data_IF_394021869906
#
_entry.id   IF_394021869906
#
_cell.length_a   1.000
_cell.length_b   1.000
_cell.length_c   1.000
_cell.angle_alpha   90.00
_cell.angle_beta   90.00
_cell.angle_gamma   90.00
#
_symmetry.space_group_name_H-M   'P 1'
#
loop_
_entity.id
_entity.type
_entity.pdbx_description
1 polymer ?
#
# COMPACT_ATOMS: atom_id res chain seq x y z
N UNK A 1 12.26 2.43 9.78
CA UNK A 1 13.21 1.41 10.71
C UNK A 1 11.77 0.86 11.52
N UNK A 2 11.66 -0.66 10.90
CA UNK A 2 10.95 -1.55 11.17
C UNK A 2 10.41 -2.00 12.69
N UNK A 3 11.54 -1.46 13.22
CA UNK A 3 11.34 -2.19 14.69
C UNK A 3 11.05 -1.06 15.85
N UNK A 4 11.30 0.01 14.88
CA UNK A 4 10.71 1.08 15.68
C UNK A 4 8.91 1.76 15.46
N UNK A 5 8.87 1.35 14.34
CA UNK A 5 7.37 1.32 13.63
C UNK A 5 6.55 0.27 14.49
N UNK A 6 7.43 -1.30 15.05
CA UNK A 6 6.73 -2.00 15.57
C UNK A 6 6.58 -1.94 17.13
N UNK A 7 7.13 -1.45 17.68
CA UNK A 7 7.52 -0.86 18.88
C UNK A 7 6.32 0.10 19.27
N UNK A 8 5.98 1.41 18.20
CA UNK A 8 4.95 2.59 18.06
C UNK A 8 3.13 1.33 18.02
N UNK A 9 3.42 0.55 17.16
CA UNK A 9 2.37 -0.35 16.80
C UNK A 9 2.04 -0.98 18.21
N UNK A 10 3.03 -1.51 18.90
CA UNK A 10 2.55 -2.29 19.82
C UNK A 10 2.10 -1.44 22.01
N UNK A 11 2.40 -0.02 21.71
CA UNK A 11 1.57 0.79 21.96
C UNK A 11 0.08 1.31 21.99
N UNK A 12 -0.27 0.49 20.84
CA UNK A 12 -1.87 0.41 20.75
C UNK A 12 -2.93 -0.16 21.49
N UNK A 13 -4.00 0.28 22.38
CA UNK A 13 -5.20 -0.71 22.98
C UNK A 13 -5.02 -2.15 22.19
N UNK A 14 -4.67 -3.44 23.17
CA UNK A 14 -4.50 -4.51 22.45
C UNK A 14 -5.91 -5.11 22.35
N UNK A 15 -6.96 -4.32 23.09
CA UNK A 15 -8.25 -4.66 22.88
C UNK A 15 -9.16 -4.51 21.69
N UNK A 16 -8.40 -3.04 21.32
CA UNK A 16 -9.04 -2.45 20.14
C UNK A 16 -8.35 -2.23 18.92
N UNK A 17 -6.72 -3.30 18.84
CA UNK A 17 -6.15 -3.91 18.08
C UNK A 17 -5.79 -4.80 17.98
N UNK A 18 -5.27 -5.28 17.37
CA UNK A 18 -4.21 -6.76 16.96
C UNK A 18 -3.08 -6.68 15.36
N UNK A 19 -2.04 -6.41 16.35
CA UNK A 19 -0.76 -6.00 15.18
C UNK A 19 0.16 -7.26 14.85
N UNK A 20 -0.20 -7.69 13.85
CA UNK A 20 0.94 -8.90 13.59
C UNK A 20 1.56 -8.27 12.74
N UNK A 21 3.41 -9.41 12.27
CA UNK A 21 3.97 -9.36 11.67
C UNK A 21 3.78 -10.14 10.40
N UNK A 22 3.35 -9.64 9.07
CA UNK A 22 3.09 -10.52 8.15
C UNK A 22 4.16 -10.77 7.05
N UNK A 23 5.70 -10.19 7.52
CA UNK A 23 6.61 -10.64 6.70
C UNK A 23 6.70 -11.78 6.23
N UNK A 24 7.48 -12.14 4.86
CA UNK A 24 7.85 -13.55 4.65
C UNK A 24 8.81 -13.80 5.77
N UNK A 25 9.58 -15.50 5.88
CA UNK A 25 10.76 -15.72 6.26
C UNK A 25 11.65 -15.59 5.34
N UNK A 26 11.59 -15.42 4.26
CA UNK A 26 12.05 -14.82 3.09
C UNK A 26 12.88 -13.34 2.82
N UNK A 27 12.32 -12.39 3.36
CA UNK A 27 11.50 -11.38 3.20
C UNK A 27 11.35 -10.56 4.66
N UNK A 28 11.99 -10.85 5.59
CA UNK A 28 11.45 -10.63 7.19
C UNK A 28 11.69 -8.81 6.68
N UNK A 29 10.75 -8.46 7.96
CA UNK A 29 11.09 -6.83 8.17
C UNK A 29 10.20 -5.87 6.99
N UNK A 30 9.48 -6.19 6.31
CA UNK A 30 8.84 -5.63 5.54
C UNK A 30 7.07 -5.13 5.66
N UNK A 31 6.38 -5.66 6.06
CA UNK A 31 5.23 -6.17 6.42
C UNK A 31 4.68 -6.14 7.51
N UNK A 32 3.25 -5.14 8.16
CA UNK A 32 2.47 -5.08 9.07
C UNK A 32 1.18 -4.93 8.45
N UNK A 33 0.28 -5.98 9.43
CA UNK A 33 -1.42 -5.90 9.63
C UNK A 33 -1.44 -5.79 10.72
N UNK A 34 -2.10 -4.32 10.65
CA UNK A 34 -3.36 -3.88 12.22
C UNK A 34 -4.46 -4.35 12.03
N UNK A 35 -5.41 -5.25 13.00
CA UNK A 35 -6.78 -5.37 12.38
C UNK A 35 -7.73 -4.43 13.88
N UNK A 36 -8.33 -3.77 12.71
CA UNK A 36 -9.38 -3.02 13.95
C UNK A 36 -10.45 -3.70 14.23
N UNK A 37 -10.34 -4.14 15.93
CA UNK A 37 -11.74 -5.33 16.18
C UNK A 37 -12.45 -4.63 16.33
N UNK A 38 -13.13 -3.88 16.74
CA UNK A 38 -14.45 -2.91 16.82
C UNK A 38 -15.12 -3.03 15.01
N UNK A 39 -14.29 -2.60 14.08
CA UNK A 39 -15.14 -2.31 12.54
C UNK A 39 -14.19 -4.10 11.53
N UNK A 40 -13.86 -4.40 12.62
CA UNK A 40 -13.63 -5.97 11.40
C UNK A 40 -12.62 -5.46 10.48
N UNK A 41 -12.01 -3.94 10.27
CA UNK A 41 -11.17 -3.65 8.96
C UNK A 41 -9.52 -3.98 8.97
N UNK A 42 -8.72 -3.96 8.46
CA UNK A 42 -7.21 -4.33 8.29
C UNK A 42 -6.54 -2.87 7.91
N UNK A 43 -5.54 -2.59 8.18
CA UNK A 43 -4.95 -1.54 7.77
C UNK A 43 -3.32 -2.26 7.42
N UNK A 44 -2.82 -2.48 6.14
CA UNK A 44 -2.00 -2.96 5.42
C UNK A 44 -0.89 -1.84 5.50
N UNK A 45 0.84 -1.74 6.42
CA UNK A 45 1.68 -0.98 6.63
C UNK A 45 2.72 -1.58 5.99
N UNK A 46 3.33 -0.97 4.68
CA UNK A 46 4.17 -1.81 3.82
C UNK A 46 5.82 -0.72 4.17
N UNK A 47 6.56 -1.92 3.99
CA UNK A 47 8.07 -0.83 4.34
C UNK A 47 8.89 -0.77 3.08
N UNK A 48 9.45 0.03 2.67
CA UNK A 48 10.23 0.03 1.83
C UNK A 48 11.95 -0.07 1.70
N UNK A 49 12.62 -0.63 1.34
CA UNK A 49 14.24 -0.05 1.42
C UNK A 49 14.30 0.83 1.03
N UNK A 50 15.01 1.73 1.76
CA UNK A 50 15.66 3.22 1.15
C UNK A 50 16.95 3.08 1.06
N UNK A 51 17.60 3.28 -0.32
CA UNK A 51 18.67 3.25 -1.10
C UNK A 51 19.02 4.85 -1.15
N UNK A 52 20.26 5.32 -0.16
CA UNK A 52 20.54 6.81 -0.54
C UNK A 52 21.51 7.28 -1.62
N UNK A 53 22.41 6.02 -2.05
CA UNK A 53 23.10 6.14 -2.63
C UNK A 53 22.99 6.45 -3.96
N UNK A 54 21.68 5.79 -4.38
CA UNK A 54 20.99 5.81 -5.72
C UNK A 54 20.01 6.99 -5.38
N UNK A 55 19.73 7.33 -4.13
CA UNK A 55 18.51 8.03 -4.03
C UNK A 55 17.01 7.19 -4.67
N UNK A 56 16.97 6.10 -4.44
CA UNK A 56 15.61 5.63 -4.62
C UNK A 56 15.25 4.86 -3.45
N UNK A 57 13.61 4.67 -3.29
CA UNK A 57 13.01 3.62 -2.73
C UNK A 57 12.46 2.16 -3.30
N UNK A 58 12.75 1.63 -2.55
CA UNK A 58 12.27 -0.21 -3.51
C UNK A 58 11.62 -0.26 -2.58
N UNK A 59 10.16 -0.91 -3.01
CA UNK A 59 9.34 -2.04 -2.47
C UNK A 59 10.25 -3.03 -1.91
N UNK A 60 9.59 -4.17 -0.85
CA UNK A 60 10.34 -5.02 -1.12
C UNK A 60 8.90 -6.11 -0.68
N UNK A 61 9.16 -6.58 -1.29
CA UNK A 61 8.20 -8.28 -1.84
C UNK A 61 7.72 -8.88 -0.29
N UNK A 62 6.47 -8.24 0.02
CA UNK A 62 5.61 -9.28 0.70
C UNK A 62 4.98 -10.89 0.61
N UNK A 63 4.89 -10.89 -0.67
CA UNK A 63 3.94 -12.08 -1.76
C UNK A 63 4.61 -13.07 -2.47
N UNK A 64 5.11 -12.31 -3.38
CA UNK A 64 5.95 -12.86 -5.09
C UNK A 64 6.60 -13.79 -4.23
N UNK A 65 7.13 -14.74 -3.42
CA UNK A 65 7.73 -15.39 -3.10
C UNK A 65 6.85 -16.53 -2.33
N UNK A 66 5.61 -16.35 -1.93
CA UNK A 66 5.06 -17.01 -1.29
C UNK A 66 3.92 -17.87 -1.68
N UNK A 67 3.98 -19.13 -1.39
CA UNK A 67 3.29 -20.47 -2.39
C UNK A 67 1.52 -20.25 -2.52
N UNK A 68 1.20 -19.56 -1.59
CA UNK A 68 -0.03 -19.59 -1.03
C UNK A 68 -0.92 -18.83 -1.30
N UNK A 69 -0.61 -17.47 -2.17
CA UNK A 69 -0.70 -16.51 -2.84
C UNK A 69 -1.31 -16.71 -4.19
N UNK A 70 -1.85 -16.45 -4.62
CA UNK A 70 -2.86 -16.67 -6.24
C UNK A 70 -1.73 -15.77 -6.99
N UNK A 71 -1.27 -16.14 -8.24
CA UNK A 71 -0.34 -15.29 -9.16
C UNK A 71 -0.89 -14.20 -9.73
N UNK A 72 -2.24 -13.99 -10.02
CA UNK A 72 -3.13 -12.44 -9.92
C UNK A 72 -2.18 -11.34 -8.83
N UNK A 73 -2.34 -12.03 -7.19
CA UNK A 73 -1.68 -11.19 -6.50
C UNK A 73 -0.64 -10.46 -6.83
N UNK A 74 0.59 -11.75 -6.70
CA UNK A 74 1.82 -11.52 -7.35
C UNK A 74 2.13 -10.39 -8.26
N UNK A 75 1.13 -11.01 -9.53
CA UNK A 75 1.52 -9.99 -10.78
C UNK A 75 1.03 -8.46 -10.45
N UNK A 76 0.49 -7.90 -9.24
CA UNK A 76 0.11 -6.64 -8.98
C UNK A 76 1.01 -6.24 -8.11
N UNK A 77 1.70 -6.94 -7.16
CA UNK A 77 2.81 -6.44 -6.55
C UNK A 77 3.97 -6.18 -6.98
N UNK A 78 4.38 -6.92 -8.37
CA UNK A 78 5.60 -6.91 -8.71
C UNK A 78 5.35 -5.27 -9.91
N UNK A 79 4.36 -4.85 -10.04
CA UNK A 79 4.14 -3.40 -10.59
C UNK A 79 4.93 -2.73 -9.16
N UNK A 80 5.01 -2.76 -7.97
CA UNK A 80 5.81 -1.97 -7.19
C UNK A 80 7.31 -1.73 -6.95
N UNK A 81 7.81 -2.65 -7.79
CA UNK A 81 9.46 -3.15 -7.78
C UNK A 81 10.21 -2.12 -8.56
N UNK A 82 9.97 -1.01 -9.36
CA UNK A 82 10.33 -0.51 -10.04
C UNK A 82 10.88 0.68 -9.18
N UNK A 83 12.18 0.79 -8.83
CA UNK A 83 12.86 1.40 -7.81
C UNK A 83 12.27 3.28 -8.13
N UNK A 84 11.71 3.53 -6.52
CA UNK A 84 11.37 5.33 -7.00
C UNK A 84 12.09 6.54 -6.46
N UNK A 85 12.59 7.65 -7.09
CA UNK A 85 13.80 8.57 -6.80
C UNK A 85 12.73 9.06 -5.50
N UNK A 86 13.97 9.42 -4.49
CA UNK A 86 13.58 10.65 -3.88
C UNK A 86 12.32 11.87 -4.36
N UNK A 87 12.95 12.44 -5.50
CA UNK A 87 12.55 13.67 -5.53
C UNK A 87 11.05 13.43 -6.12
N UNK A 88 10.54 12.27 -6.12
CA UNK A 88 9.14 12.31 -6.36
C UNK A 88 8.14 11.67 -5.15
N UNK A 89 8.77 11.76 -3.78
CA UNK A 89 8.53 11.38 -2.70
C UNK A 89 8.66 12.42 -1.85
N UNK A 90 9.88 13.04 -1.66
CA UNK A 90 10.58 13.94 -0.41
C UNK A 90 10.56 15.50 -1.21
N UNK A 91 10.57 16.29 -0.55
CA UNK A 91 9.83 16.14 0.84
C UNK A 91 8.47 15.76 1.22
N UNK A 92 7.96 15.38 1.94
CA UNK A 92 6.82 14.91 2.40
C UNK A 92 5.73 15.97 2.88
N UNK A 93 4.62 16.05 1.97
CA UNK A 93 3.61 17.39 2.12
C UNK A 93 2.52 16.56 3.21
N UNK A 94 1.88 17.31 3.83
CA UNK A 94 0.98 17.21 5.08
C UNK A 94 -0.39 17.33 4.30
N UNK A 95 -1.52 16.75 4.38
CA UNK A 95 -2.78 16.88 3.66
C UNK A 95 -3.81 16.47 4.60
N UNK A 96 -5.36 16.68 4.44
CA UNK A 96 -5.95 16.04 5.53
C UNK A 96 -6.93 14.74 4.79
N UNK A 97 -7.00 13.45 5.65
CA UNK A 97 -7.99 12.03 4.99
C UNK A 97 -8.72 11.68 6.24
N UNK A 98 -10.13 11.55 5.76
CA UNK A 98 -11.17 11.50 6.99
C UNK A 98 -10.55 11.98 7.95
N UNK A 99 -10.66 13.48 7.79
CA UNK A 99 -10.35 14.47 8.88
C UNK A 99 -9.14 14.45 9.65
N UNK A 100 -8.34 13.65 9.52
CA UNK A 100 -6.83 12.72 9.97
C UNK A 100 -5.91 13.94 9.38
N UNK A 101 -4.67 14.51 10.05
CA UNK A 101 -3.44 14.83 9.30
C UNK A 101 -3.00 13.69 8.74
N UNK A 102 -2.43 13.80 7.50
CA UNK A 102 -1.48 12.43 7.16
C UNK A 102 -0.33 12.76 5.80
N UNK A 103 0.40 12.57 6.05
CA UNK A 103 1.58 12.63 5.26
C UNK A 103 1.81 11.96 3.90
N UNK A 104 1.60 12.61 2.76
CA UNK A 104 1.89 12.23 1.42
C UNK A 104 3.16 12.24 0.60
N UNK A 105 3.72 11.64 -0.73
CA UNK A 105 4.62 12.22 -1.65
C UNK A 105 4.26 13.38 -2.26
N UNK A 106 5.60 14.59 -1.90
CA UNK A 106 5.73 15.40 -2.73
C UNK A 106 4.42 16.46 -3.89
N UNK A 107 4.26 15.43 -4.21
CA UNK A 107 3.81 15.07 -6.12
C UNK A 107 2.70 13.57 -6.20
N UNK A 108 1.77 13.57 -5.16
CA UNK A 108 1.08 12.40 -5.65
C UNK A 108 0.41 11.83 -6.52
N UNK A 109 0.10 13.20 -7.45
CA UNK A 109 -0.76 12.65 -8.98
C UNK A 109 0.44 12.39 -9.80
N UNK A 110 1.73 12.30 -10.07
CA UNK A 110 2.81 12.05 -10.73
C UNK A 110 3.08 10.34 -9.87
N UNK A 111 3.25 10.63 -8.46
CA UNK A 111 3.88 9.33 -8.08
C UNK A 111 2.61 8.25 -8.13
N UNK A 112 1.20 8.77 -8.36
CA UNK A 112 -0.13 7.26 -8.49
C UNK A 112 -0.09 7.14 -9.64
N UNK A 113 0.43 8.11 -10.76
CA UNK A 113 0.11 7.48 -12.73
C UNK A 113 0.92 7.01 -12.85
N UNK A 114 2.42 6.64 -12.18
CA UNK A 114 3.48 5.89 -11.86
C UNK A 114 2.83 4.01 -11.98
N UNK A 115 1.98 4.31 -10.71
CA UNK A 115 2.03 2.74 -10.64
C UNK A 115 0.22 2.35 -11.70
N UNK A 116 -0.78 3.34 -11.39
CA UNK A 116 -1.67 2.99 -12.49
C UNK A 116 -2.29 3.75 -13.49
N UNK A 117 -1.44 4.42 -13.99
CA UNK A 117 -1.58 4.85 -15.38
C UNK A 117 -2.04 6.68 -15.12
N UNK A 118 -2.23 7.32 -16.41
CA UNK A 118 -2.96 8.43 -16.38
C UNK A 118 -4.25 8.32 -15.83
N UNK A 119 -4.99 7.08 -15.78
CA UNK A 119 -6.27 7.55 -15.23
C UNK A 119 -6.47 7.00 -13.72
N UNK A 120 -6.91 8.00 -12.84
CA UNK A 120 -6.41 7.90 -11.84
C UNK A 120 -8.15 7.89 -11.17
N UNK A 121 -9.33 7.62 -12.00
CA UNK A 121 -10.29 7.98 -11.91
C UNK A 121 -10.52 6.56 -10.37
N UNK A 122 -11.93 6.85 -10.04
CA UNK A 122 -12.50 5.86 -9.03
C UNK A 122 -12.46 4.31 -9.98
N UNK A 123 -11.59 3.44 -9.51
CA UNK A 123 -11.59 2.31 -9.81
C UNK A 123 -13.41 1.58 -9.29
N UNK A 124 -13.66 2.46 -7.88
CA UNK A 124 -14.80 1.69 -7.58
C UNK A 124 -15.60 2.84 -7.78
N UNK A 125 -17.48 2.55 -7.37
CA UNK A 125 -17.92 3.93 -7.14
C UNK A 125 -19.17 3.24 -6.28
N UNK A 126 -19.25 4.00 -5.49
CA UNK A 126 -20.32 4.28 -4.45
C UNK A 126 -22.00 3.76 -4.86
N UNK A 127 -22.78 3.00 -5.26
CA UNK A 127 -24.31 2.57 -5.89
C UNK A 127 -24.83 3.00 -4.40
N UNK A 128 -25.79 3.84 -4.01
CA UNK A 128 -26.39 3.92 -2.68
C UNK A 128 -27.90 2.99 -2.76
N UNK A 129 -27.92 2.69 -3.93
CA UNK A 129 -29.21 1.54 -4.02
C UNK A 129 -29.19 0.09 -3.54
N UNK A 130 -27.77 -0.22 -3.92
CA UNK A 130 -27.04 -1.37 -3.57
C UNK A 130 -26.55 -1.63 -2.09
N UNK A 131 -25.92 0.03 -1.93
CA UNK A 131 -25.56 0.25 -0.62
C UNK A 131 -23.96 -0.09 -0.80
N UNK A 132 -23.56 -0.82 -1.91
CA UNK A 132 -22.13 -1.21 -2.02
C UNK A 132 -21.42 -0.17 -3.33
N UNK A 133 -19.76 -1.29 -3.31
CA UNK A 133 -19.04 -0.09 -4.17
C UNK A 133 -19.03 -1.32 -5.24
N UNK A 134 -19.41 -0.79 -6.04
CA UNK A 134 -19.27 -1.57 -7.68
C UNK A 134 -18.07 -1.42 -8.42
N UNK A 135 -17.40 -2.34 -9.15
CA UNK A 135 -16.21 -1.84 -9.90
C UNK A 135 -16.73 -1.19 -11.30
N UNK A 136 -16.32 0.11 -11.66
CA UNK A 136 -15.96 0.52 -13.04
C UNK A 136 -15.61 -0.07 -14.10
N UNK A 137 -16.04 -0.97 -14.63
CA UNK A 137 -15.59 -1.98 -15.64
C UNK A 137 -14.22 -1.55 -16.45
N UNK A 138 -15.10 -0.13 -16.61
CA UNK A 138 -14.26 0.78 -18.04
C UNK A 138 -13.15 0.78 -17.58
N UNK A 139 -12.44 1.04 -16.06
CA UNK A 139 -11.50 1.19 -15.90
C UNK A 139 -10.10 0.47 -16.34
N UNK A 140 -9.36 1.42 -16.65
CA UNK A 140 -7.39 0.68 -16.96
C UNK A 140 -7.23 -0.34 -15.91
N UNK A 141 -7.35 0.00 -14.64
CA UNK A 141 -7.34 -1.22 -13.60
C UNK A 141 -7.30 -2.04 -13.55
N UNK A 142 -8.86 -2.65 -14.12
CA UNK A 142 -9.72 -4.24 -13.81
C UNK A 142 -9.17 -4.48 -15.71
N UNK A 143 -8.78 -3.89 -17.07
CA UNK A 143 -8.27 -4.53 -17.67
C UNK A 143 -7.14 -5.50 -17.85
N UNK A 144 -7.28 -6.53 -18.03
CA UNK A 144 -5.52 -7.60 -18.20
C UNK A 144 -4.67 -7.15 -18.76
N UNK A 145 -4.81 -6.62 -19.17
CA UNK A 145 -3.91 -6.01 -20.47
C UNK A 145 -2.38 -5.15 -19.57
N UNK A 146 -3.02 -4.19 -18.79
CA UNK A 146 -1.81 -3.76 -17.97
C UNK A 146 -1.20 -4.22 -16.98
N UNK A 147 -1.53 -5.55 -16.67
CA UNK A 147 -0.36 -7.03 -16.34
C UNK A 147 0.71 -7.05 -17.28
N UNK A 148 1.69 -6.15 -17.42
CA UNK A 148 2.99 -6.23 -17.95
C UNK A 148 4.08 -6.66 -16.84
#
# INVERSE_FOLDING_TARGET
DFDLVRKTLLQLDPQKYLVQDWSSRLTPQNFFKVYVRQTNRLIDIYHFAIEPETRTLRYIFSLDTNPMFPEWIKIRERRFTVPTSFASVFPLKKTLFDGIEVFLPNDPETYLKRYYGDNLDPVKTYDPLTKRYEKVLTHPYWQREYVH
#
